data_IF_100370498124
#
_entry.id   IF_100370498124
#
_cell.length_a   1.000
_cell.length_b   1.000
_cell.length_c   1.000
_cell.angle_alpha   90.00
_cell.angle_beta   90.00
_cell.angle_gamma   90.00
#
_symmetry.space_group_name_H-M   'P 1'
#
loop_
_entity.id
_entity.type
_entity.pdbx_description
1 polymer ?
#
# COMPACT_ATOMS: atom_id res chain seq x y z
N UNK A 1 18.61 -1.25 21.32
CA UNK A 1 17.24 -1.55 21.35
C UNK A 1 16.54 -2.10 22.79
N UNK A 2 15.09 -2.06 22.61
CA UNK A 2 14.50 -2.57 23.71
C UNK A 2 13.88 -4.16 23.03
N UNK A 3 14.40 -4.98 23.69
CA UNK A 3 14.37 -6.51 23.43
C UNK A 3 11.93 -6.63 23.35
N UNK A 4 11.59 -6.97 22.19
CA UNK A 4 10.42 -7.03 21.91
C UNK A 4 10.06 -8.42 23.20
N UNK A 5 8.52 -8.18 23.58
CA UNK A 5 7.89 -9.44 24.49
C UNK A 5 7.17 -10.19 23.40
N UNK A 6 6.58 -9.71 22.32
CA UNK A 6 5.43 -10.23 21.10
C UNK A 6 6.40 -9.64 20.06
N UNK A 7 6.22 -10.04 18.82
CA UNK A 7 6.28 -10.50 17.68
C UNK A 7 5.34 -11.11 17.07
N UNK A 8 4.61 -10.20 16.14
CA UNK A 8 3.50 -10.38 15.23
C UNK A 8 4.01 -10.57 13.94
N UNK A 9 3.60 -11.10 13.15
CA UNK A 9 4.28 -11.52 11.57
C UNK A 9 2.80 -12.18 10.13
N UNK A 10 2.30 -11.18 10.35
CA UNK A 10 0.71 -11.53 9.10
C UNK A 10 0.96 -11.67 7.83
N UNK A 11 0.86 -13.12 7.42
CA UNK A 11 0.76 -12.74 5.77
C UNK A 11 0.03 -12.02 5.27
N UNK A 12 0.08 -11.46 4.24
CA UNK A 12 -0.06 -10.41 3.15
C UNK A 12 -0.05 -11.34 2.09
N UNK A 13 -1.26 -11.41 1.10
CA UNK A 13 -1.53 -12.25 0.21
C UNK A 13 -1.02 -10.96 -0.64
N UNK A 14 -0.08 -11.84 -1.43
CA UNK A 14 0.36 -11.39 -3.14
C UNK A 14 0.52 -12.10 -3.92
N UNK A 15 -0.45 -12.13 -5.10
CA UNK A 15 -1.02 -12.79 -5.96
C UNK A 15 -1.60 -12.08 -7.33
N UNK A 16 -1.21 -10.74 -6.97
CA UNK A 16 -1.11 -9.70 -8.60
C UNK A 16 -0.02 -9.74 -9.54
N UNK A 17 -0.07 -10.25 -10.75
CA UNK A 17 1.00 -10.34 -11.88
C UNK A 17 1.01 -9.27 -12.71
N UNK A 18 -0.13 -8.56 -12.45
CA UNK A 18 -0.50 -7.29 -13.60
C UNK A 18 -0.78 -6.11 -12.85
N UNK A 19 -1.10 -4.99 -12.95
CA UNK A 19 -1.28 -3.67 -12.79
C UNK A 19 -3.13 -3.32 -12.70
N UNK A 20 -3.96 -4.22 -14.06
CA UNK A 20 -4.92 -4.43 -13.79
C UNK A 20 -5.60 -4.15 -12.98
N UNK A 21 -5.54 -4.73 -11.27
CA UNK A 21 -6.47 -3.98 -10.34
C UNK A 21 -7.02 -2.70 -10.63
N UNK A 22 -5.87 -1.40 -11.12
CA UNK A 22 -6.31 -0.20 -10.64
C UNK A 22 -6.67 0.13 -12.16
N UNK A 23 -7.41 -1.01 -13.34
CA UNK A 23 -8.46 -0.49 -14.63
C UNK A 23 -9.93 -0.04 -13.49
N UNK A 24 -10.25 -0.79 -12.64
CA UNK A 24 -11.22 -0.38 -11.83
C UNK A 24 -11.49 1.06 -11.33
N UNK A 25 -10.34 1.79 -11.51
CA UNK A 25 -10.45 3.45 -11.31
C UNK A 25 -11.30 4.71 -12.45
N UNK A 26 -10.78 3.61 -13.65
CA UNK A 26 -11.27 4.22 -14.77
C UNK A 26 -13.03 4.08 -14.86
N UNK A 27 -12.95 2.62 -15.03
CA UNK A 27 -14.42 2.06 -14.85
C UNK A 27 -15.09 2.62 -14.33
N UNK A 28 -14.98 2.69 -12.77
CA UNK A 28 -15.59 3.61 -12.13
C UNK A 28 -15.80 5.03 -11.77
N UNK A 29 -15.16 6.05 -13.02
CA UNK A 29 -15.06 7.36 -12.69
C UNK A 29 -14.52 8.18 -11.55
N UNK A 30 -13.47 7.26 -11.20
CA UNK A 30 -12.73 7.47 -9.88
C UNK A 30 -11.34 8.52 -10.76
N UNK A 31 -11.36 7.82 -11.76
CA UNK A 31 -9.87 8.56 -12.95
C UNK A 31 -10.62 8.77 -14.03
N UNK A 32 -10.88 10.01 -15.01
CA UNK A 32 -10.91 10.54 -16.39
C UNK A 32 -10.23 9.83 -17.28
N UNK A 33 -11.17 8.48 -18.08
CA UNK A 33 -10.70 8.05 -19.16
C UNK A 33 -9.42 8.45 -19.66
N UNK A 34 -9.69 9.93 -20.38
CA UNK A 34 -9.00 10.64 -21.54
C UNK A 34 -7.74 11.15 -21.19
N UNK A 35 -7.44 11.48 -19.83
CA UNK A 35 -6.75 12.57 -19.39
C UNK A 35 -5.94 11.85 -18.43
N UNK A 36 -6.44 10.79 -17.49
CA UNK A 36 -5.66 9.94 -16.07
C UNK A 36 -6.37 11.01 -15.28
N UNK A 37 -6.85 12.22 -15.04
CA UNK A 37 -6.64 13.10 -14.01
C UNK A 37 -8.18 12.42 -13.11
N UNK A 38 -7.74 12.68 -11.73
CA UNK A 38 -8.20 11.99 -10.75
C UNK A 38 -9.11 12.94 -10.42
N UNK A 39 -10.97 12.50 -10.01
CA UNK A 39 -11.87 12.96 -9.78
C UNK A 39 -11.66 13.76 -8.68
N UNK A 40 -11.69 15.59 -8.59
CA UNK A 40 -11.87 16.26 -7.18
C UNK A 40 -13.19 16.08 -6.51
N UNK A 41 -13.16 16.16 -5.30
CA UNK A 41 -14.20 16.69 -4.45
C UNK A 41 -14.20 17.39 -3.63
N UNK A 42 -15.29 17.87 -2.32
CA UNK A 42 -14.98 18.98 -1.02
C UNK A 42 -13.92 18.53 -0.49
N UNK A 43 -13.34 19.28 -0.15
CA UNK A 43 -12.12 19.10 0.90
C UNK A 43 -12.91 18.07 2.23
N UNK A 44 -12.41 17.23 2.73
CA UNK A 44 -13.15 16.69 3.53
C UNK A 44 -11.29 16.28 4.68
N UNK A 45 -11.73 16.58 6.04
CA UNK A 45 -10.21 16.38 6.63
C UNK A 45 -10.99 14.99 7.65
N UNK A 46 -9.77 14.27 7.38
CA UNK A 46 -10.09 12.43 7.45
C UNK A 46 -8.34 12.21 8.29
N UNK A 47 -8.47 11.96 9.84
CA UNK A 47 -7.04 12.21 11.06
C UNK A 47 -6.08 13.29 10.07
N UNK A 48 -4.98 12.78 9.61
CA UNK A 48 -3.87 13.64 9.45
C UNK A 48 -4.01 13.99 7.78
N UNK A 49 -5.38 13.46 7.18
CA UNK A 49 -5.34 14.10 5.76
C UNK A 49 -6.20 14.76 5.48
N UNK A 50 -6.11 15.21 4.16
CA UNK A 50 -7.19 16.35 3.63
C UNK A 50 -7.96 15.26 2.15
N UNK A 51 -8.91 14.93 2.39
CA UNK A 51 -9.38 14.34 1.54
C UNK A 51 -10.31 15.26 0.18
N UNK A 52 -9.54 15.62 -0.80
CA UNK A 52 -10.26 16.71 -1.91
C UNK A 52 -10.46 16.16 -3.26
N UNK A 53 -9.93 14.90 -3.24
CA UNK A 53 -10.33 13.60 -4.49
C UNK A 53 -11.03 12.28 -4.45
N UNK A 54 -11.43 12.03 -5.13
CA UNK A 54 -12.66 10.74 -4.83
C UNK A 54 -11.36 9.68 -4.83
N UNK A 55 -10.61 9.54 -5.11
CA UNK A 55 -9.32 8.66 -4.81
C UNK A 55 -8.89 8.70 -3.49
N UNK A 56 -8.78 9.53 -2.95
CA UNK A 56 -8.29 9.57 -1.18
C UNK A 56 -9.55 9.23 -0.39
N UNK A 57 -10.82 9.43 -0.68
CA UNK A 57 -11.73 9.14 -0.58
C UNK A 57 -11.99 7.32 -0.10
N UNK A 58 -11.76 6.93 -1.44
CA UNK A 58 -11.95 5.60 -1.88
C UNK A 58 -11.20 4.86 -0.98
N UNK A 59 -10.00 5.59 -0.55
CA UNK A 59 -8.87 4.78 -0.14
C UNK A 59 -8.76 4.67 1.54
N UNK A 60 -9.60 5.68 1.93
CA UNK A 60 -9.59 6.11 4.05
C UNK A 60 -11.03 6.09 4.33
N UNK A 61 -11.89 6.13 3.16
CA UNK A 61 -13.44 6.24 3.98
C UNK A 61 -13.73 5.41 3.71
N UNK A 62 -14.30 4.61 4.89
CA UNK A 62 -14.87 3.16 4.73
C UNK A 62 -16.41 3.26 4.22
N UNK A 63 -17.13 4.37 4.33
CA UNK A 63 -18.70 4.99 4.41
C UNK A 63 -18.37 5.87 3.27
N UNK A 64 -17.49 5.96 2.07
CA UNK A 64 -17.42 6.76 0.95
C UNK A 64 -18.30 5.72 -0.32
N UNK A 65 -18.80 6.66 -1.24
CA UNK A 65 -19.55 5.92 -2.10
C UNK A 65 -18.87 4.94 -3.15
N UNK A 66 -17.29 5.23 -3.15
CA UNK A 66 -16.69 4.36 -3.86
C UNK A 66 -15.55 3.66 -3.08
N UNK A 67 -15.95 3.28 -2.02
CA UNK A 67 -14.88 2.68 -1.24
C UNK A 67 -15.36 0.91 -1.50
N UNK A 68 -16.30 0.66 -2.12
CA UNK A 68 -16.75 -0.53 -2.26
C UNK A 68 -16.49 -1.39 -3.83
N UNK A 69 -15.57 -0.05 -4.66
CA UNK A 69 -14.95 -0.21 -6.10
C UNK A 69 -14.08 -2.11 -5.97
N UNK A 70 -13.42 -2.22 -4.33
CA UNK A 70 -12.78 -2.88 -4.32
C UNK A 70 -13.31 -3.77 -3.17
N UNK A 71 -12.84 -5.35 -3.65
CA UNK A 71 -13.58 -6.17 -2.12
C UNK A 71 -12.28 -6.08 -1.01
N UNK A 72 -12.99 -6.35 -0.10
CA UNK A 72 -11.85 -6.74 0.82
C UNK A 72 -10.41 -7.19 0.90
N UNK A 73 -10.68 -8.64 0.04
CA UNK A 73 -9.77 -9.42 -0.47
C UNK A 73 -8.14 -8.53 -1.45
N UNK A 74 -9.22 -7.89 -2.06
CA UNK A 74 -8.40 -7.26 -3.22
C UNK A 74 -7.64 -5.98 -2.21
N UNK A 75 -8.30 -5.63 -1.43
CA UNK A 75 -7.71 -4.26 -0.37
C UNK A 75 -6.66 -5.15 0.37
N UNK A 76 -6.75 -6.65 0.56
CA UNK A 76 -5.69 -7.03 1.78
C UNK A 76 -4.93 -7.38 0.71
N UNK A 77 -4.59 -7.27 -0.69
CA UNK A 77 -3.64 -7.65 -1.58
C UNK A 77 -2.53 -6.97 -1.39
N UNK A 78 -1.15 -7.18 -1.34
CA UNK A 78 0.06 -6.41 -1.08
C UNK A 78 0.27 -5.28 -1.94
N UNK A 79 -0.30 -5.32 -3.65
CA UNK A 79 -0.28 -4.74 -4.65
C UNK A 79 -1.11 -3.37 -4.46
N UNK A 80 -2.35 -3.62 -3.82
CA UNK A 80 -3.10 -2.43 -3.38
C UNK A 80 -2.63 -1.65 -2.06
N UNK A 81 -2.19 -2.71 -1.22
CA UNK A 81 -1.54 -1.69 0.58
C UNK A 81 -0.45 -1.34 -0.66
N UNK A 82 0.04 -1.52 -0.73
CA UNK A 82 1.60 -0.29 -1.23
C UNK A 82 1.22 0.54 -2.56
N UNK A 83 0.55 0.44 -3.68
CA UNK A 83 -0.90 1.57 -4.01
C UNK A 83 -1.38 2.79 -2.95
N UNK A 84 -1.94 2.16 -2.08
CA UNK A 84 -2.56 3.00 -1.46
C UNK A 84 -1.45 4.06 -0.12
N UNK A 85 -0.51 3.32 0.32
CA UNK A 85 0.62 3.86 0.78
C UNK A 85 1.48 5.27 0.00
N UNK A 86 1.03 4.61 -1.42
CA UNK A 86 2.28 5.84 -2.39
C UNK A 86 1.21 7.10 -2.57
N UNK A 87 -0.36 6.64 -2.30
CA UNK A 87 -1.06 7.69 -2.89
C UNK A 87 -1.31 8.44 -1.73
N UNK A 88 -1.31 8.01 -0.35
CA UNK A 88 -1.21 8.28 0.51
C UNK A 88 -0.36 9.56 1.14
N UNK A 89 0.89 9.10 1.25
CA UNK A 89 2.39 9.49 0.70
C UNK A 89 2.34 10.83 2.54
N UNK A 90 3.81 11.04 2.56
CA UNK A 90 3.63 11.31 4.02
C UNK A 90 3.76 12.96 4.32
N UNK A 91 3.62 13.43 5.73
CA UNK A 91 3.00 14.75 6.27
C UNK A 91 3.25 16.16 5.21
N UNK A 92 3.83 16.11 4.18
CA UNK A 92 4.15 17.19 3.03
C UNK A 92 3.72 16.97 2.51
N UNK A 93 2.46 16.52 1.91
CA UNK A 93 1.72 16.41 0.66
C UNK A 93 2.01 16.07 -0.57
N UNK A 94 2.20 14.48 -1.07
CA UNK A 94 2.24 14.26 -2.00
C UNK A 94 1.35 14.31 -3.61
N UNK A 95 0.36 14.90 -3.18
CA UNK A 95 -0.38 14.80 -3.94
C UNK A 95 -0.25 15.28 -5.61
N UNK A 96 -0.74 14.36 -6.36
CA UNK A 96 -0.91 14.50 -7.90
C UNK A 96 -2.40 14.22 -8.47
N UNK A 97 -2.35 15.08 -9.39
CA UNK A 97 -3.57 15.52 -9.99
C UNK A 97 -3.92 14.05 -10.93
N UNK A 98 -2.72 13.47 -11.19
CA UNK A 98 -3.16 12.38 -12.32
C UNK A 98 -3.06 11.25 -11.67
N UNK A 99 -3.53 9.81 -12.09
CA UNK A 99 -3.01 8.54 -11.49
C UNK A 99 -1.84 7.86 -12.07
N UNK A 100 -1.52 8.45 -13.18
CA UNK A 100 0.02 7.52 -13.83
C UNK A 100 1.23 7.92 -12.82
N UNK A 101 1.34 8.98 -12.36
CA UNK A 101 2.59 8.87 -11.42
C UNK A 101 2.37 8.00 -10.34
N UNK A 102 1.21 7.80 -9.47
CA UNK A 102 0.91 6.45 -8.55
C UNK A 102 0.80 4.93 -8.93
N UNK A 103 0.43 4.95 -10.40
CA UNK A 103 0.59 3.24 -10.64
C UNK A 103 1.82 3.47 -10.84
N UNK A 104 2.63 4.14 -11.71
CA UNK A 104 4.06 4.13 -12.54
C UNK A 104 4.81 4.02 -11.45
N UNK A 105 4.94 4.55 -10.05
CA UNK A 105 5.89 4.28 -8.84
C UNK A 105 5.54 2.86 -7.87
N UNK A 106 4.45 2.89 -7.98
CA UNK A 106 3.46 1.50 -7.43
C UNK A 106 4.25 0.39 -8.13
N UNK A 107 4.05 0.71 -9.62
CA UNK A 107 4.73 -0.56 -10.39
C UNK A 107 6.17 -0.63 -10.44
N UNK A 108 7.09 0.18 -10.11
CA UNK A 108 8.42 0.35 -10.68
C UNK A 108 8.96 -0.71 -8.71
N UNK A 109 8.47 -0.48 -7.52
CA UNK A 109 8.44 -0.77 -6.33
C UNK A 109 7.69 -1.83 -6.37
N UNK A 110 6.94 -2.57 -6.73
CA UNK A 110 6.13 -3.82 -6.68
C UNK A 110 7.62 -4.74 -7.74
N UNK A 111 8.05 -4.16 -8.80
CA UNK A 111 9.02 -5.23 -9.55
C UNK A 111 10.36 -5.27 -8.65
N UNK A 112 10.97 -4.22 -8.16
CA UNK A 112 11.54 -4.25 -7.45
C UNK A 112 11.72 -5.62 -5.95
N UNK A 113 10.70 -4.90 -5.13
CA UNK A 113 10.33 -6.12 -3.95
C UNK A 113 9.92 -7.55 -4.52
N UNK A 114 8.68 -7.40 -5.00
CA UNK A 114 8.59 -9.17 -5.70
C UNK A 114 9.31 -9.67 -6.63
N UNK A 115 9.66 -10.60 -6.59
CA UNK A 115 9.89 -12.10 -7.19
C UNK A 115 8.94 -13.20 -8.19
N UNK A 116 8.77 -12.98 -9.47
CA UNK A 116 8.14 -14.16 -10.39
C UNK A 116 8.84 -15.05 -10.60
N UNK A 117 8.35 -16.02 -11.14
CA UNK A 117 10.06 -17.15 -11.76
C UNK A 117 8.48 -17.91 -12.93
N UNK A 118 8.74 -17.82 -14.10
CA UNK A 118 8.27 -19.14 -14.93
C UNK A 118 8.35 -20.22 -14.76
N UNK A 119 7.11 -21.28 -14.59
CA UNK A 119 6.54 -22.88 -14.41
C UNK A 119 7.73 -23.34 -16.03
N UNK A 120 8.59 -24.10 -16.02
CA UNK A 120 9.24 -24.11 -16.87
C UNK A 120 8.14 -25.36 -17.90
N UNK A 121 7.37 -26.04 -17.03
CA UNK A 121 6.41 -26.83 -17.76
C UNK A 121 5.58 -26.31 -18.18
N UNK A 122 4.84 -25.66 -17.25
CA UNK A 122 3.20 -25.10 -17.74
C UNK A 122 3.60 -23.50 -18.43
N UNK A 123 4.38 -22.83 -18.27
CA UNK A 123 4.96 -21.33 -19.05
C UNK A 123 3.98 -20.44 -18.18
N UNK A 124 3.54 -20.49 -16.98
CA UNK A 124 2.95 -19.66 -16.40
C UNK A 124 3.73 -19.11 -15.97
N UNK A 125 3.39 -17.08 -14.96
CA UNK A 125 4.12 -17.03 -14.12
C UNK A 125 3.44 -17.12 -12.76
N UNK A 126 4.46 -17.46 -11.77
CA UNK A 126 4.44 -17.30 -10.22
C UNK A 126 4.72 -16.70 -9.60
N UNK A 127 4.53 -16.03 -8.45
CA UNK A 127 5.09 -15.58 -7.37
C UNK A 127 5.82 -16.08 -6.70
N UNK A 128 7.32 -15.85 -6.13
CA UNK A 128 8.30 -16.83 -5.21
C UNK A 128 8.33 -15.64 -4.22
N UNK A 129 8.15 -14.72 -3.91
CA UNK A 129 8.31 -13.68 -3.00
C UNK A 129 7.21 -14.29 -1.79
N UNK A 130 7.43 -14.19 -0.65
CA UNK A 130 6.05 -13.98 0.53
C UNK A 130 6.34 -12.53 1.28
N UNK A 131 5.57 -11.93 1.57
CA UNK A 131 5.20 -10.80 2.04
C UNK A 131 4.33 -11.04 3.72
N UNK A 132 4.85 -9.93 4.71
CA UNK A 132 4.15 -10.05 5.42
C UNK A 132 4.37 -8.93 6.46
N UNK A 133 3.22 -8.52 6.97
CA UNK A 133 3.09 -7.57 8.17
C UNK A 133 3.37 -7.71 9.39
N UNK A 134 4.52 -6.67 9.51
CA UNK A 134 5.29 -7.02 11.17
C UNK A 134 5.05 -6.05 12.20
N UNK A 135 4.45 -6.32 12.93
CA UNK A 135 4.35 -5.43 14.43
C UNK A 135 5.48 -6.03 15.57
N UNK A 136 5.94 -4.96 16.25
CA UNK A 136 6.44 -5.73 17.68
C UNK A 136 5.54 -4.47 18.62
N UNK A 137 5.57 -5.39 19.69
CA UNK A 137 5.32 -4.69 21.50
C UNK A 137 5.65 -5.37 22.37
N UNK A 138 5.53 -4.51 23.49
CA UNK A 138 5.93 -4.90 25.04
C UNK A 138 4.44 -5.21 25.42
N UNK A 139 4.35 -5.03 26.41
CA UNK A 139 2.96 -5.58 27.68
C UNK A 139 2.21 -4.44 27.22
N UNK A 140 2.38 -3.35 27.05
CA UNK A 140 1.28 -2.55 27.41
C UNK A 140 1.32 -1.57 25.87
N UNK A 141 2.34 -1.54 24.87
CA UNK A 141 2.21 -0.60 23.71
C UNK A 141 2.99 -1.25 22.34
N UNK A 142 2.50 -1.34 21.81
CA UNK A 142 2.82 -1.14 20.27
C UNK A 142 4.16 -0.50 20.22
N UNK A 143 5.43 -0.50 19.35
CA UNK A 143 6.76 0.10 19.24
C UNK A 143 7.52 0.12 18.05
N UNK A 144 6.96 -0.76 16.72
CA UNK A 144 7.24 -0.86 15.75
C UNK A 144 6.09 -1.19 14.86
N UNK A 145 5.61 -1.01 13.93
CA UNK A 145 6.53 0.47 12.89
C UNK A 145 6.44 1.34 13.93
N UNK A 146 5.35 1.90 14.70
CA UNK A 146 5.26 2.96 15.38
C UNK A 146 4.63 2.82 16.83
N UNK A 147 4.37 3.79 17.64
CA UNK A 147 3.70 3.71 18.84
C UNK A 147 2.35 3.79 18.47
N UNK A 148 2.44 4.95 17.80
CA UNK A 148 0.86 5.43 17.48
C UNK A 148 0.66 5.11 16.32
N UNK A 149 -1.28 4.54 16.29
CA UNK A 149 -1.63 3.94 14.92
C UNK A 149 -1.52 5.10 13.99
N UNK A 150 -1.37 4.99 12.34
CA UNK A 150 -1.55 5.98 11.59
C UNK A 150 -1.97 5.30 10.02
N UNK A 151 -3.09 5.56 9.66
CA UNK A 151 -3.08 4.56 8.32
C UNK A 151 -2.19 4.60 7.27
N UNK A 152 -1.04 5.68 7.28
CA UNK A 152 0.12 5.37 6.66
C UNK A 152 1.58 4.73 7.25
N UNK A 153 1.44 4.26 8.43
CA UNK A 153 2.83 3.83 9.07
C UNK A 153 2.40 2.20 8.81
N UNK A 154 3.94 1.66 8.49
CA UNK A 154 3.37 0.22 8.46
C UNK A 154 5.17 -0.07 8.21
N UNK A 155 5.02 -1.28 8.15
CA UNK A 155 6.12 -2.53 7.90
C UNK A 155 6.18 -3.72 7.20
N UNK A 156 6.77 -3.82 6.13
CA UNK A 156 6.30 -5.24 5.33
C UNK A 156 8.22 -5.61 5.44
N UNK A 157 7.66 -7.74 5.99
CA UNK A 157 9.20 -7.97 5.38
C UNK A 157 8.77 -8.94 4.33
N UNK A 158 9.17 -8.54 3.17
CA UNK A 158 9.41 -9.55 1.79
C UNK A 158 10.68 -10.44 2.07
N UNK A 159 10.32 -12.11 1.89
CA UNK A 159 10.74 -13.25 1.87
C UNK A 159 11.34 -13.57 0.43
N UNK A 160 12.09 -13.38 -0.28
CA UNK A 160 12.59 -13.91 -1.34
C UNK A 160 13.36 -15.46 -1.04
N UNK A 161 13.15 -16.51 -1.18
CA UNK A 161 13.86 -17.56 -0.65
C UNK A 161 14.98 -18.42 -1.91
N UNK A 162 14.46 -17.81 -3.07
CA UNK A 162 15.84 -18.27 -4.22
C UNK A 162 16.25 -17.61 -4.25
N UNK A 163 15.96 -16.21 -4.11
CA UNK A 163 17.93 -14.97 -3.66
C UNK A 163 18.35 -15.10 -2.52
N UNK A 164 17.68 -15.93 -1.14
CA UNK A 164 18.06 -15.66 -0.25
C UNK A 164 17.97 -14.48 0.56
N UNK A 165 17.31 -13.32 0.61
CA UNK A 165 17.12 -12.14 0.60
C UNK A 165 15.80 -11.74 1.48
N UNK A 166 16.01 -10.96 2.54
CA UNK A 166 14.93 -10.42 2.89
C UNK A 166 14.86 -8.75 2.79
N UNK A 167 13.67 -8.22 2.30
CA UNK A 167 13.86 -7.29 2.34
C UNK A 167 13.02 -5.85 3.20
N UNK A 168 13.14 -5.31 3.83
CA UNK A 168 12.18 -4.20 4.41
C UNK A 168 12.04 -3.73 4.34
N UNK A 169 10.49 -3.20 3.92
CA UNK A 169 10.25 -1.66 3.51
C UNK A 169 9.05 -1.59 5.03
N UNK A 170 9.64 -0.04 5.01
CA UNK A 170 9.20 0.56 5.83
C UNK A 170 8.61 2.02 6.02
N UNK A 171 7.51 2.58 6.64
CA UNK A 171 7.25 4.20 6.71
C UNK A 171 6.70 4.41 7.88
N UNK A 172 7.59 5.12 8.89
CA UNK A 172 6.34 6.20 9.98
C UNK A 172 5.92 7.22 9.55
N UNK A 173 5.10 7.51 9.30
CA UNK A 173 3.91 8.52 9.16
C UNK A 173 4.35 9.92 10.51
N UNK A 174 5.19 11.26 9.95
CA UNK A 174 5.62 12.71 10.71
C UNK A 174 6.59 12.17 11.23
N UNK A 175 7.53 10.70 11.05
CA UNK A 175 9.05 10.72 11.74
C UNK A 175 9.67 11.57 11.06
N UNK A 176 9.94 12.67 12.14
CA UNK A 176 11.10 13.76 11.34
C UNK A 176 10.57 15.23 11.82
N UNK A 177 11.27 15.03 13.25
CA UNK A 177 11.57 16.21 14.34
C UNK A 177 12.32 17.35 13.16
N UNK A 178 11.63 17.66 12.71
CA UNK A 178 12.03 19.06 11.95
C UNK A 178 12.01 20.09 12.99
N UNK A 179 12.42 20.21 14.11
CA UNK A 179 12.72 21.42 14.91
C UNK A 179 14.00 22.55 14.10
#
# INVERSE_FOLDING_TARGET
GTPATTVTAENVPCTALSMTLFDKLQENGIVREDTGAIRKCMDEPYGDFMCSDELRKLLLIDDSDNYWVYSDSERDEFLFRLFRHICLGGRYCQFEDKIEPYIDTTKQIYKELISVQKNPDTKELTITSSVFSITASDKEQMYYPAADFHDNTFAYLIVDPLKRHVTVLYHCFGAGQFE
#
